data_IF_025648857630
#
_entry.id   IF_025648857630
#
_cell.length_a   1.000
_cell.length_b   1.000
_cell.length_c   1.000
_cell.angle_alpha   90.00
_cell.angle_beta   90.00
_cell.angle_gamma   90.00
#
_symmetry.space_group_name_H-M   'P 1'
#
loop_
_entity.id
_entity.type
_entity.pdbx_description
1 polymer ?
#
# COMPACT_ATOMS: atom_id res chain seq x y z
N UNK A 1 -3.75 -2.71 26.05
CA UNK A 1 -2.72 -3.35 27.69
C UNK A 1 -1.30 -3.80 26.77
N UNK A 2 -0.07 -3.82 27.43
CA UNK A 2 0.90 -4.49 27.08
C UNK A 2 0.88 -6.11 26.95
N UNK A 3 1.31 -7.14 26.13
CA UNK A 3 1.02 -8.66 25.87
C UNK A 3 2.70 -8.69 27.15
N UNK A 4 1.84 -9.11 28.28
CA UNK A 4 3.28 -9.64 29.12
C UNK A 4 4.05 -10.58 28.68
N UNK A 5 4.73 -10.53 28.00
CA UNK A 5 5.45 -12.02 27.06
C UNK A 5 7.05 -11.58 27.00
N UNK A 6 8.01 -12.53 27.28
CA UNK A 6 9.42 -12.11 27.43
C UNK A 6 9.81 -12.61 26.48
N UNK A 7 10.74 -12.20 25.60
CA UNK A 7 11.80 -12.64 24.78
C UNK A 7 12.12 -13.69 24.13
N UNK A 8 12.83 -14.43 25.72
CA UNK A 8 12.76 -15.83 25.72
C UNK A 8 12.25 -16.92 25.25
N UNK A 9 10.65 -16.62 24.97
CA UNK A 9 10.08 -17.43 24.38
C UNK A 9 9.63 -17.60 22.87
N UNK A 10 10.75 -16.47 22.36
CA UNK A 10 10.92 -16.94 20.84
C UNK A 10 9.53 -16.67 19.97
N UNK A 11 8.66 -16.22 20.45
CA UNK A 11 6.91 -16.30 19.67
C UNK A 11 7.18 -15.62 18.50
N UNK A 12 6.67 -16.14 17.41
CA UNK A 12 6.36 -15.39 16.04
C UNK A 12 5.59 -14.54 15.97
N UNK A 13 5.15 -13.66 15.36
CA UNK A 13 4.19 -12.50 15.07
C UNK A 13 2.92 -12.95 14.79
N UNK A 14 3.02 -13.97 13.96
CA UNK A 14 1.81 -14.96 14.16
C UNK A 14 0.63 -15.11 15.45
N UNK A 15 2.02 -15.79 16.31
CA UNK A 15 1.41 -16.36 17.61
C UNK A 15 1.16 -15.08 18.82
N UNK A 16 1.82 -14.17 18.47
CA UNK A 16 1.81 -12.74 19.38
C UNK A 16 0.76 -12.09 19.16
N UNK A 17 0.44 -12.10 17.68
CA UNK A 17 -0.71 -11.34 17.21
C UNK A 17 -1.93 -11.29 16.98
N UNK A 18 -1.97 -12.95 16.27
CA UNK A 18 -2.89 -13.43 15.93
C UNK A 18 -3.52 -12.97 15.12
N UNK A 19 -5.15 -12.72 14.71
CA UNK A 19 -5.78 -11.99 14.41
C UNK A 19 -5.52 -10.61 13.64
N UNK A 20 -4.82 -10.11 14.34
CA UNK A 20 -4.38 -8.67 14.20
C UNK A 20 -3.74 -8.78 12.63
N UNK A 21 -4.73 -7.94 11.75
CA UNK A 21 -4.12 -7.44 10.36
C UNK A 21 -2.53 -6.73 10.88
N UNK A 22 -1.62 -7.20 9.37
CA UNK A 22 -0.21 -6.81 9.57
C UNK A 22 -0.34 -5.03 9.46
N UNK A 23 0.56 -4.74 10.31
CA UNK A 23 0.90 -3.33 9.75
C UNK A 23 1.34 -2.81 8.76
N UNK A 24 1.89 -3.57 7.97
CA UNK A 24 2.06 -3.84 6.65
C UNK A 24 0.81 -3.42 5.45
N UNK A 25 -0.30 -4.29 5.74
CA UNK A 25 -2.14 -4.32 4.92
C UNK A 25 -2.18 -2.52 5.28
N UNK A 26 -2.03 -2.30 6.61
CA UNK A 26 -2.88 -0.85 6.57
C UNK A 26 -1.35 -0.21 5.99
N UNK A 27 0.07 -0.01 6.02
CA UNK A 27 0.32 1.05 4.94
C UNK A 27 0.05 0.47 3.46
N UNK A 28 -0.03 -0.25 2.96
CA UNK A 28 -0.48 -0.54 1.44
C UNK A 28 -1.64 -0.10 1.52
N UNK A 29 -2.55 -0.12 2.04
CA UNK A 29 -4.11 0.61 2.40
C UNK A 29 -4.18 2.20 2.09
N UNK A 30 -3.09 2.59 3.24
CA UNK A 30 -2.81 4.03 2.60
C UNK A 30 -2.03 4.51 1.68
N UNK A 31 -1.02 3.66 1.05
CA UNK A 31 -0.35 4.18 0.03
C UNK A 31 -1.45 4.19 -1.74
N UNK A 32 -2.14 3.12 -1.68
CA UNK A 32 -3.25 3.13 -2.45
C UNK A 32 -4.27 4.25 -2.66
N UNK A 33 -4.76 4.59 -1.15
CA UNK A 33 -6.12 5.78 -0.51
C UNK A 33 -5.36 6.82 -1.32
N UNK A 34 -3.99 7.04 -1.08
CA UNK A 34 -3.57 8.42 -1.32
C UNK A 34 -3.04 9.11 -2.94
N UNK A 35 -2.64 7.65 -3.50
CA UNK A 35 -2.72 7.48 -5.39
C UNK A 35 -4.11 7.57 -5.84
N UNK A 36 -4.73 6.90 -5.09
CA UNK A 36 -6.70 6.96 -5.68
C UNK A 36 -7.02 8.92 -5.71
N UNK A 37 -6.59 9.13 -4.18
CA UNK A 37 -6.93 10.67 -4.21
C UNK A 37 -6.44 11.14 -5.20
N UNK A 38 -5.07 11.13 -5.55
CA UNK A 38 -4.31 12.15 -6.35
C UNK A 38 -5.13 12.00 -7.91
N UNK A 39 -4.99 10.74 -8.51
CA UNK A 39 -6.14 10.14 -9.55
C UNK A 39 -6.93 10.98 -9.87
N UNK A 40 -8.11 10.93 -8.77
CA UNK A 40 -9.62 11.22 -9.11
C UNK A 40 -9.30 12.76 -9.23
N UNK A 41 -8.94 13.65 -8.26
CA UNK A 41 -8.45 14.90 -8.33
C UNK A 41 -7.46 15.79 -9.54
N UNK A 42 -7.93 14.78 -10.49
CA UNK A 42 -7.05 15.59 -11.77
C UNK A 42 -6.88 17.09 -11.72
N UNK A 43 -7.45 17.89 -11.65
CA UNK A 43 -6.84 19.13 -10.91
C UNK A 43 -5.85 19.41 -10.39
N UNK A 44 -5.32 18.46 -9.60
CA UNK A 44 -3.78 18.87 -8.71
C UNK A 44 -2.59 18.61 -9.32
N UNK A 45 -1.97 19.43 -9.46
CA UNK A 45 -0.49 18.87 -10.35
C UNK A 45 0.21 17.55 -9.90
N UNK A 46 -0.20 17.01 -8.51
CA UNK A 46 0.50 15.70 -7.84
C UNK A 46 -0.14 14.96 -8.53
N UNK A 47 -1.42 14.66 -9.30
CA UNK A 47 -2.04 13.77 -10.65
C UNK A 47 -0.89 13.22 -11.21
N UNK A 48 -0.10 14.29 -12.01
CA UNK A 48 0.57 14.00 -12.52
C UNK A 48 2.33 13.33 -12.30
N UNK A 49 2.59 13.62 -10.75
CA UNK A 49 3.60 13.78 -10.29
C UNK A 49 3.76 11.82 -9.51
N UNK A 50 2.33 11.70 -8.74
CA UNK A 50 1.74 10.73 -8.30
C UNK A 50 2.21 9.21 -8.90
N UNK A 51 2.34 8.90 -10.36
CA UNK A 51 2.43 8.07 -11.03
C UNK A 51 3.84 7.73 -11.48
N UNK A 52 4.49 9.11 -11.56
CA UNK A 52 5.73 9.27 -12.32
C UNK A 52 6.75 8.55 -12.22
N UNK A 53 7.38 8.09 -13.53
CA UNK A 53 8.62 7.52 -13.12
C UNK A 53 9.94 7.69 -14.08
N UNK A 54 10.92 7.97 -13.47
CA UNK A 54 12.36 8.02 -14.04
C UNK A 54 12.58 7.64 -14.98
N UNK A 55 12.90 8.08 -16.33
CA UNK A 55 13.22 7.43 -17.43
C UNK A 55 14.48 6.98 -17.72
N UNK A 56 15.41 7.82 -17.10
CA UNK A 56 16.71 8.32 -16.91
C UNK A 56 17.32 7.75 -15.88
N UNK A 57 18.86 7.49 -15.77
CA UNK A 57 19.69 7.15 -14.53
C UNK A 57 20.37 6.25 -14.55
N UNK A 58 21.67 5.86 -13.98
CA UNK A 58 22.57 5.02 -13.95
C UNK A 58 22.25 4.73 -12.75
N UNK A 59 21.45 3.33 -12.77
CA UNK A 59 21.28 2.51 -11.17
C UNK A 59 22.84 1.95 -10.88
N UNK A 60 22.49 2.30 -9.60
CA UNK A 60 24.05 1.74 -8.72
C UNK A 60 24.16 0.11 -8.84
N UNK A 61 25.11 -0.95 -8.80
CA UNK A 61 25.08 -1.51 -8.62
C UNK A 61 25.00 -2.50 -7.14
N UNK A 62 23.55 -3.38 -7.16
CA UNK A 62 23.47 -3.74 -6.13
C UNK A 62 21.87 -3.82 -6.09
N UNK A 63 21.18 -4.49 -4.84
CA UNK A 63 19.73 -4.44 -4.60
C UNK A 63 18.75 -2.86 -4.83
N UNK A 64 18.22 -2.81 -6.10
CA UNK A 64 17.81 -1.41 -5.38
C UNK A 64 16.40 -1.22 -4.92
N UNK A 65 16.30 -0.07 -4.00
CA UNK A 65 15.51 0.57 -3.05
C UNK A 65 13.88 0.17 -4.39
N UNK A 66 13.32 0.08 -3.94
CA UNK A 66 11.59 -0.26 -4.27
C UNK A 66 11.00 0.88 -4.46
N UNK A 67 10.80 2.23 -5.67
CA UNK A 67 9.84 3.16 -5.61
C UNK A 67 8.87 3.40 -5.55
N UNK A 68 8.26 4.14 -5.33
CA UNK A 68 7.29 4.28 -4.99
C UNK A 68 6.00 3.56 -5.94
N UNK A 69 5.81 3.97 -7.22
CA UNK A 69 5.23 3.07 -7.86
C UNK A 69 5.62 1.64 -8.13
N UNK A 70 6.75 1.17 -8.10
CA UNK A 70 7.37 0.03 -7.64
C UNK A 70 6.19 -1.04 -6.64
N UNK A 71 6.02 0.07 -5.06
CA UNK A 71 5.45 -0.43 -4.31
C UNK A 71 3.99 -0.54 -4.18
N UNK A 72 3.61 0.52 -5.41
CA UNK A 72 2.19 0.47 -5.47
C UNK A 72 1.92 -0.79 -6.48
N UNK A 73 2.76 -1.05 -7.64
CA UNK A 73 2.50 -2.54 -8.16
C UNK A 73 2.17 -3.64 -7.53
N UNK A 74 3.99 -3.71 -6.33
CA UNK A 74 3.71 -4.79 -5.78
C UNK A 74 2.27 -4.43 -4.83
N UNK A 75 1.76 -3.53 -4.21
CA UNK A 75 0.72 -3.76 -3.41
C UNK A 75 -0.65 -4.13 -4.11
N UNK A 76 -0.84 -3.83 -5.25
CA UNK A 76 -1.99 -4.15 -6.21
C UNK A 76 -2.09 -4.92 -7.43
N UNK A 77 -0.49 -5.81 -6.81
CA UNK A 77 -0.73 -7.14 -7.79
C UNK A 77 -0.33 -7.01 -9.50
N UNK A 78 -0.33 -5.83 -9.87
CA UNK A 78 -0.70 -5.00 -11.57
C UNK A 78 0.61 -4.63 -11.82
N UNK A 79 0.71 -5.80 -13.17
CA UNK A 79 2.36 -5.93 -14.22
C UNK A 79 2.40 -4.19 -14.45
N UNK A 80 1.78 -3.33 -15.11
CA UNK A 80 1.49 -1.92 -15.93
C UNK A 80 1.43 -0.85 -14.80
N UNK A 81 1.62 -0.01 -15.36
CA UNK A 81 1.13 1.45 -14.81
C UNK A 81 -0.02 1.69 -14.95
N UNK A 82 -0.45 1.39 -16.63
CA UNK A 82 -1.98 1.67 -17.24
C UNK A 82 -2.91 1.34 -16.55
N UNK A 83 -2.42 -0.12 -16.10
CA UNK A 83 -3.64 -0.99 -15.77
C UNK A 83 -3.78 -0.88 -14.49
N UNK A 84 -2.47 -0.07 -13.47
CA UNK A 84 -2.80 0.45 -12.07
C UNK A 84 -3.69 1.56 -11.90
N UNK A 85 -3.36 2.21 -13.14
CA UNK A 85 -4.57 3.57 -13.21
C UNK A 85 -5.42 3.54 -13.50
N UNK A 86 -6.36 2.51 -14.40
CA UNK A 86 -7.47 2.32 -14.40
C UNK A 86 -7.55 1.36 -13.40
N UNK A 87 -7.47 0.78 -12.78
CA UNK A 87 -7.44 0.09 -11.60
C UNK A 87 -8.16 1.03 -10.16
N UNK A 88 -7.04 1.92 -9.82
CA UNK A 88 -7.39 2.86 -8.75
C UNK A 88 -8.44 4.26 -9.31
N UNK A 89 -8.63 4.40 -10.40
CA UNK A 89 -9.35 5.16 -10.96
C UNK A 89 -11.03 4.37 -10.55
N UNK A 90 -11.01 3.04 -10.96
CA UNK A 90 -12.31 2.35 -11.45
C UNK A 90 -12.86 1.69 -10.03
N UNK A 91 -11.54 1.66 -8.95
CA UNK A 91 -11.86 0.65 -7.37
C UNK A 91 -12.21 1.98 -6.66
N UNK A 92 -13.59 2.69 -6.63
CA UNK A 92 -14.53 3.36 -5.74
C UNK A 92 -15.12 1.91 -4.89
N UNK A 93 -15.52 0.91 -5.92
CA UNK A 93 -16.54 -0.02 -5.29
C UNK A 93 -15.79 -1.30 -4.89
N UNK A 94 -15.18 -1.73 -5.10
CA UNK A 94 -14.41 -3.55 -4.87
C UNK A 94 -13.50 -3.36 -3.37
N UNK A 95 -12.18 -2.29 -3.38
CA UNK A 95 -11.52 -2.20 -2.40
C UNK A 95 -12.12 -1.91 -1.14
N UNK A 96 -13.34 -1.04 -1.12
CA UNK A 96 -13.85 -0.37 -0.11
C UNK A 96 -14.65 -1.35 0.40
N UNK A 97 -15.52 -2.11 -0.67
CA UNK A 97 -16.43 -2.89 0.02
C UNK A 97 -15.24 -4.36 1.24
N UNK A 98 -14.52 -4.64 0.15
CA UNK A 98 -13.54 -5.63 0.96
C UNK A 98 -12.58 -5.43 2.21
N UNK A 99 -12.17 -4.03 2.23
CA UNK A 99 -11.86 -3.47 3.61
C UNK A 99 -12.47 -2.93 4.31
N UNK A 100 -13.80 -2.56 4.14
CA UNK A 100 -15.02 -1.93 5.22
C UNK A 100 -15.76 -2.91 6.05
N UNK A 101 -15.58 -4.52 5.89
CA UNK A 101 -15.88 -5.41 6.92
C UNK A 101 -14.86 -5.76 7.46
N UNK A 102 -13.76 -5.18 7.94
CA UNK A 102 -12.88 -5.64 9.17
C UNK A 102 -12.71 -4.24 9.76
N UNK A 103 -12.99 -2.84 9.79
CA UNK A 103 -13.14 -2.19 10.60
C UNK A 103 -13.85 -1.53 11.24
N UNK A 104 -15.04 -2.07 11.63
CA UNK A 104 -16.27 -0.85 12.58
C UNK A 104 -15.54 0.14 13.69
N UNK A 105 -15.37 1.11 14.06
CA UNK A 105 -15.41 1.89 14.77
C UNK A 105 -13.35 2.75 15.32
N UNK A 106 -13.84 3.92 14.84
CA UNK A 106 -12.99 5.11 15.50
C UNK A 106 -13.26 6.52 15.29
N UNK A 107 -14.22 6.83 16.21
CA UNK A 107 -13.98 7.67 16.55
C UNK A 107 -12.82 7.91 17.87
#
# INVERSE_FOLDING_TARGET
MALNVTRRAHLTNEQLYQDLSKVTEKIQQRRMRIAGHCIRHSEEPVCQLVLWQSVEGRISKGRKWLTYVENLLQDSGMANIDKLRACIGDCVNTYMHACMYVVPDWI
#
